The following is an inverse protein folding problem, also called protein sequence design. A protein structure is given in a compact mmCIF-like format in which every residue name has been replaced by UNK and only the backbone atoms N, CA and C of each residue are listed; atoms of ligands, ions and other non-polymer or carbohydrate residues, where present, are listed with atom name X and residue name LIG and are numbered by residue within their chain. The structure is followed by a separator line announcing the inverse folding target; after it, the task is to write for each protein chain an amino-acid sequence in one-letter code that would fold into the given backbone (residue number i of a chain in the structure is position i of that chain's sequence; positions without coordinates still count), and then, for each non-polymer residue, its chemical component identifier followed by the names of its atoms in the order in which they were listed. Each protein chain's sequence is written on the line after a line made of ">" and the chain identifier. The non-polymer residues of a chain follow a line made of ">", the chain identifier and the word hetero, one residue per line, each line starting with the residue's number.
data_IF_960610876286
#
_entry.id   IF_960610876286
#
_cell.length_a   1.000
_cell.length_b   1.000
_cell.length_c   1.000
_cell.angle_alpha   90.00
_cell.angle_beta   90.00
_cell.angle_gamma   90.00
#
_symmetry.space_group_name_H-M   'P 1'
#
loop_
_entity.id
_entity.type
_entity.pdbx_description
1 polymer ?
#
# COMPACT_ATOMS: atom_id res chain seq x y z
N UNK A 1 25.75 33.34 55.32
CA UNK A 1 24.35 32.05 54.09
C UNK A 1 25.70 32.16 52.91
N UNK A 2 25.56 30.58 53.17
CA UNK A 2 26.50 30.04 51.43
C UNK A 2 25.65 28.90 51.52
N UNK A 3 25.24 28.95 50.07
CA UNK A 3 25.63 27.26 49.51
C UNK A 3 23.89 26.70 49.41
N UNK A 4 23.10 27.23 48.65
CA UNK A 4 21.97 26.02 48.07
C UNK A 4 22.12 26.74 46.98
N UNK A 5 22.25 25.48 45.54
CA UNK A 5 21.42 26.04 43.91
C UNK A 5 22.60 24.82 43.66
N UNK A 6 22.48 23.84 43.24
CA UNK A 6 21.82 22.91 41.96
C UNK A 6 22.38 21.80 41.98
N UNK A 7 21.59 21.14 42.17
CA UNK A 7 21.54 19.54 41.67
C UNK A 7 20.34 19.01 40.62
N UNK A 8 19.72 19.52 40.29
CA UNK A 8 18.57 19.89 39.41
C UNK A 8 18.70 19.24 38.01
N UNK A 9 19.85 19.06 37.70
CA UNK A 9 19.37 18.98 35.73
C UNK A 9 20.30 17.10 35.23
N UNK A 10 20.58 16.52 36.77
CA UNK A 10 21.14 15.22 36.77
C UNK A 10 20.17 14.32 36.36
N UNK A 11 18.62 14.84 36.33
CA UNK A 11 17.41 13.27 36.89
C UNK A 11 16.52 13.32 35.43
N UNK A 12 16.88 14.33 34.66
CA UNK A 12 15.78 14.54 33.15
C UNK A 12 16.29 13.52 32.56
N UNK A 13 17.68 13.31 31.81
CA UNK A 13 18.29 12.32 30.96
C UNK A 13 18.13 10.97 30.89
N UNK A 14 17.74 10.21 32.19
CA UNK A 14 17.49 8.78 32.55
C UNK A 14 16.03 8.35 32.01
N UNK A 15 15.37 9.56 32.58
CA UNK A 15 13.55 9.51 32.47
C UNK A 15 13.13 9.83 31.50
N UNK A 16 13.71 11.01 30.47
CA UNK A 16 13.42 11.00 28.94
C UNK A 16 13.94 9.61 28.39
N UNK A 17 15.00 9.06 28.64
CA UNK A 17 15.49 7.83 28.15
C UNK A 17 14.57 6.45 28.19
N UNK A 18 14.03 6.58 29.35
CA UNK A 18 13.53 5.85 30.15
C UNK A 18 12.01 5.87 28.81
N UNK A 19 11.30 6.89 28.85
CA UNK A 19 9.99 7.14 28.41
C UNK A 19 10.28 7.03 26.94
N UNK A 20 11.59 7.47 26.57
CA UNK A 20 11.83 6.98 25.13
C UNK A 20 11.69 5.30 24.44
N UNK A 21 12.38 4.64 25.50
CA UNK A 21 12.18 3.20 25.44
C UNK A 21 10.93 2.71 25.57
N UNK A 22 10.35 3.27 26.00
CA UNK A 22 9.18 2.42 26.21
C UNK A 22 7.60 2.84 24.99
N UNK A 23 7.78 3.78 24.87
CA UNK A 23 7.43 4.82 23.11
C UNK A 23 7.83 3.68 22.28
N UNK A 24 9.13 3.77 22.37
CA UNK A 24 9.64 2.52 21.01
C UNK A 24 9.41 1.62 20.88
N UNK A 25 8.86 0.52 22.38
CA UNK A 25 8.59 -0.63 22.39
C UNK A 25 6.90 -0.52 21.88
N UNK A 26 6.19 0.77 22.47
CA UNK A 26 5.09 0.34 22.03
C UNK A 26 4.92 0.69 20.58
N UNK A 27 5.54 1.30 19.99
CA UNK A 27 5.71 1.46 18.22
C UNK A 27 5.87 0.41 17.41
N UNK A 28 6.89 -0.26 18.16
CA UNK A 28 7.31 -1.56 17.97
C UNK A 28 5.88 -2.42 17.79
N UNK A 29 5.30 -2.60 18.75
CA UNK A 29 4.14 -3.85 19.13
C UNK A 29 2.94 -3.21 18.08
N UNK A 30 2.68 -1.86 18.01
CA UNK A 30 1.53 -1.31 17.27
C UNK A 30 1.81 -1.55 15.83
N UNK A 31 3.57 -1.62 15.33
CA UNK A 31 3.62 -2.06 13.73
C UNK A 31 3.85 -3.36 13.65
N UNK A 32 3.92 -4.46 14.51
CA UNK A 32 3.63 -5.48 14.37
C UNK A 32 1.98 -5.99 14.28
N UNK A 33 1.01 -5.52 14.95
CA UNK A 33 -0.17 -5.46 14.66
C UNK A 33 -0.72 -4.98 13.32
N UNK A 34 -0.14 -4.10 13.21
CA UNK A 34 -0.34 -3.29 11.65
C UNK A 34 0.00 -4.01 10.65
N UNK A 35 1.17 -4.97 10.56
CA UNK A 35 1.54 -5.61 9.69
C UNK A 35 0.84 -7.21 10.13
N UNK A 36 0.09 -7.65 10.55
CA UNK A 36 -0.66 -9.16 10.74
C UNK A 36 -1.86 -8.41 10.06
N UNK A 37 -2.34 -7.69 10.79
CA UNK A 37 -3.73 -6.97 9.63
C UNK A 37 -3.68 -6.57 8.71
N UNK A 38 -2.71 -6.27 7.99
CA UNK A 38 -2.51 -5.73 6.50
C UNK A 38 -2.44 -7.47 5.58
N UNK A 39 -1.36 -8.25 6.66
CA UNK A 39 -1.62 -10.02 6.01
C UNK A 39 -3.11 -10.37 5.61
N UNK A 40 -3.91 -10.23 6.73
CA UNK A 40 -4.83 -11.35 6.79
C UNK A 40 -5.93 -10.52 6.13
N UNK A 41 -6.18 -9.10 5.84
CA UNK A 41 -7.11 -8.32 4.63
C UNK A 41 -6.52 -8.44 2.99
N UNK A 42 -5.06 -8.79 3.20
CA UNK A 42 -4.80 -9.19 1.88
C UNK A 42 -5.24 -10.75 1.22
N UNK A 43 -5.07 -11.31 2.66
CA UNK A 43 -5.79 -12.65 2.71
C UNK A 43 -7.22 -13.07 2.38
N UNK A 44 -8.12 -12.25 3.26
CA UNK A 44 -9.09 -11.88 3.03
C UNK A 44 -10.21 -11.19 1.38
N UNK A 45 -9.22 -10.53 0.67
CA UNK A 45 -9.14 -10.10 -0.56
C UNK A 45 -8.93 -11.23 -1.37
N UNK A 46 -8.17 -12.13 -1.15
CA UNK A 46 -7.78 -13.40 -2.43
C UNK A 46 -9.06 -14.03 -1.90
N UNK A 47 -9.57 -14.66 -1.22
CA UNK A 47 -10.68 -15.44 -0.92
C UNK A 47 -12.06 -15.02 -1.18
N UNK A 48 -12.18 -13.27 -1.19
CA UNK A 48 -13.39 -12.83 -1.65
C UNK A 48 -13.14 -13.01 -3.64
N UNK A 49 -11.83 -13.03 -4.15
CA UNK A 49 -11.46 -13.06 -5.87
C UNK A 49 -12.10 -14.35 -5.92
N UNK A 50 -11.73 -15.46 -5.49
CA UNK A 50 -11.53 -17.07 -5.36
C UNK A 50 -13.58 -17.18 -5.53
N UNK A 51 -13.80 -16.72 -4.52
CA UNK A 51 -15.06 -16.80 -4.12
C UNK A 51 -15.87 -16.30 -5.30
N UNK A 52 -16.01 -15.20 -5.88
CA UNK A 52 -16.67 -14.56 -6.91
C UNK A 52 -16.28 -15.20 -8.17
N UNK A 53 -15.00 -15.86 -8.44
CA UNK A 53 -15.01 -16.75 -9.76
C UNK A 53 -15.60 -18.02 -9.79
N UNK A 54 -15.76 -18.78 -8.70
CA UNK A 54 -16.37 -19.75 -8.54
C UNK A 54 -17.88 -19.77 -8.43
N UNK A 55 -18.30 -18.73 -7.74
CA UNK A 55 -19.93 -18.39 -7.91
C UNK A 55 -20.25 -18.20 -9.90
N UNK A 56 -19.29 -17.46 -9.97
CA UNK A 56 -19.72 -16.90 -12.17
C UNK A 56 -19.44 -18.65 -12.76
N UNK A 57 -18.98 -19.27 -12.11
CA UNK A 57 -18.49 -20.70 -13.17
C UNK A 57 -19.68 -21.63 -12.84
N UNK A 58 -19.87 -21.59 -11.49
CA UNK A 58 -21.37 -22.35 -11.39
C UNK A 58 -22.64 -21.55 -11.77
N UNK A 59 -22.55 -20.70 -11.98
CA UNK A 59 -23.97 -19.69 -12.38
C UNK A 59 -23.93 -20.51 -14.62
N UNK A 60 -22.83 -20.08 -14.89
CA UNK A 60 -22.36 -20.69 -16.13
C UNK A 60 -22.45 -22.07 -16.54
N UNK A 61 -21.92 -22.73 -15.30
CA UNK A 61 -22.22 -24.38 -15.53
C UNK A 61 -23.61 -24.80 -15.37
N UNK A 62 -24.44 -24.32 -14.69
CA UNK A 62 -25.87 -24.45 -14.16
C UNK A 62 -26.07 -23.87 -15.72
N UNK A 63 -26.10 -22.90 -16.22
CA UNK A 63 -26.80 -22.34 -18.00
C UNK A 63 -26.13 -23.15 -18.78
N UNK A 64 -25.16 -23.78 -18.83
CA UNK A 64 -24.28 -24.40 -19.97
C UNK A 64 -25.28 -26.12 -19.90
N UNK A 65 -25.44 -26.55 -18.52
CA UNK A 65 -26.45 -27.74 -18.51
C UNK A 65 -27.83 -27.37 -18.80
N UNK A 66 -28.30 -26.40 -18.66
CA UNK A 66 -29.82 -26.24 -19.58
C UNK A 66 -29.41 -26.01 -21.20
N UNK A 67 -28.14 -25.55 -21.65
CA UNK A 67 -28.24 -25.45 -23.09
C UNK A 67 -27.63 -26.78 -23.71
N UNK A 68 -27.16 -27.99 -22.80
CA UNK A 68 -26.66 -28.79 -23.50
C UNK A 68 -26.63 -28.94 -25.20
N UNK A 69 -27.12 -29.64 -25.75
CA UNK A 69 -26.36 -29.86 -27.25
C UNK A 69 -27.20 -28.71 -28.07
N UNK A 70 -27.90 -28.23 -27.33
CA UNK A 70 -28.46 -26.68 -27.88
C UNK A 70 -27.38 -25.45 -27.88
N UNK A 71 -26.44 -25.69 -27.22
CA UNK A 71 -25.23 -24.92 -27.11
C UNK A 71 -24.51 -24.57 -28.52
N UNK A 72 -24.33 -25.79 -29.18
CA UNK A 72 -23.13 -26.12 -29.95
C UNK A 72 -24.32 -25.60 -31.36
N UNK A 73 -25.76 -25.79 -31.49
CA UNK A 73 -26.10 -25.52 -32.72
C UNK A 73 -26.76 -23.83 -32.37
N UNK A 74 -26.95 -23.11 -31.09
CA UNK A 74 -27.12 -21.93 -31.24
C UNK A 74 -25.29 -20.93 -31.22
N UNK A 75 -24.40 -22.01 -31.82
CA UNK A 75 -23.02 -21.39 -31.69
C UNK A 75 -22.65 -20.88 -33.44
N UNK A 76 -22.44 -19.69 -33.41
CA UNK A 76 -22.24 -18.98 -34.69
C UNK A 76 -23.73 -18.26 -34.97
N UNK A 77 -24.70 -18.86 -34.91
CA UNK A 77 -25.75 -18.10 -34.95
C UNK A 77 -26.39 -16.81 -34.90
N UNK A 78 -26.78 -15.56 -35.46
CA UNK A 78 -26.99 -14.82 -35.25
C UNK A 78 -28.39 -14.43 -34.09
N UNK A 79 -28.40 -13.20 -33.41
CA UNK A 79 -29.43 -13.33 -32.26
C UNK A 79 -30.78 -13.37 -33.02
N UNK A 80 -31.47 -13.10 -34.20
CA UNK A 80 -32.65 -12.88 -34.74
C UNK A 80 -32.80 -14.85 -35.00
N UNK A 81 -31.62 -15.64 -35.40
CA UNK A 81 -31.47 -17.08 -35.42
C UNK A 81 -31.62 -17.60 -34.27
N UNK A 82 -31.25 -17.35 -33.58
CA UNK A 82 -31.37 -17.21 -31.69
C UNK A 82 -32.92 -17.36 -31.20
N UNK A 83 -33.40 -16.33 -31.57
CA UNK A 83 -34.75 -15.90 -30.89
C UNK A 83 -35.70 -17.19 -32.03
N UNK A 84 -35.45 -17.36 -33.25
CA UNK A 84 -36.43 -18.15 -33.93
C UNK A 84 -36.53 -19.70 -33.50
N UNK A 85 -34.82 -19.81 -33.42
CA UNK A 85 -34.52 -21.32 -32.55
C UNK A 85 -35.50 -21.36 -31.31
N UNK A 86 -35.51 -20.35 -30.18
CA UNK A 86 -36.35 -20.70 -28.93
C UNK A 86 -37.64 -20.26 -29.15
N UNK A 87 -38.27 -20.36 -30.36
CA UNK A 87 -39.23 -20.13 -30.34
C UNK A 87 -39.43 -21.16 -31.12
N UNK A 88 -39.18 -22.02 -31.84
CA UNK A 88 -39.18 -23.64 -32.42
C UNK A 88 -38.82 -24.50 -31.20
N UNK A 89 -38.12 -24.36 -30.17
CA UNK A 89 -37.76 -24.77 -28.86
C UNK A 89 -38.61 -24.72 -27.33
N UNK A 90 -39.51 -24.61 -27.45
CA UNK A 90 -40.59 -23.87 -26.10
C UNK A 90 -39.98 -24.24 -24.87
N UNK A 91 -39.96 -25.61 -24.70
CA UNK A 91 -39.41 -26.23 -23.51
C UNK A 91 -37.72 -25.78 -22.76
N UNK A 92 -36.80 -25.12 -23.69
CA UNK A 92 -35.61 -24.78 -23.73
C UNK A 92 -35.98 -23.46 -23.64
N UNK A 93 -36.57 -22.82 -24.13
CA UNK A 93 -37.13 -21.41 -23.73
C UNK A 93 -37.50 -21.01 -22.28
N UNK A 94 -38.72 -22.35 -21.95
CA UNK A 94 -39.25 -22.04 -20.45
C UNK A 94 -38.18 -22.18 -19.69
N UNK A 95 -36.94 -23.48 -19.83
CA UNK A 95 -36.10 -23.83 -19.24
C UNK A 95 -35.21 -22.59 -18.45
N UNK A 96 -34.38 -21.76 -19.91
CA UNK A 96 -34.00 -20.55 -19.79
C UNK A 96 -34.36 -19.40 -18.92
N UNK A 97 -36.03 -19.03 -19.55
CA UNK A 97 -37.03 -18.04 -18.71
C UNK A 97 -36.42 -18.68 -17.00
N UNK A 98 -37.10 -19.57 -17.00
CA UNK A 98 -37.14 -20.25 -15.26
C UNK A 98 -36.10 -19.77 -14.39
N UNK A 99 -34.73 -20.51 -15.58
CA UNK A 99 -33.03 -20.18 -14.80
C UNK A 99 -32.43 -18.70 -14.59
N UNK A 100 -33.48 -17.90 -15.76
CA UNK A 100 -33.49 -16.60 -15.54
C UNK A 100 -33.65 -15.75 -14.56
N UNK A 101 -35.05 -15.95 -13.69
CA UNK A 101 -35.44 -15.80 -13.23
C UNK A 101 -35.22 -16.11 -11.55
N UNK A 102 -34.54 -17.57 -11.30
CA UNK A 102 -33.87 -18.41 -10.12
C UNK A 102 -32.67 -17.95 -9.86
N UNK A 103 -31.85 -17.59 -11.47
CA UNK A 103 -30.59 -17.20 -10.42
C UNK A 103 -30.44 -15.26 -11.03
N UNK A 104 -31.73 -14.59 -10.63
CA UNK A 104 -31.29 -13.19 -10.83
C UNK A 104 -30.84 -12.75 -9.61
N UNK A 105 -31.35 -13.31 -8.00
CA UNK A 105 -30.12 -13.02 -6.78
C UNK A 105 -29.20 -13.22 -6.91
N UNK A 106 -28.95 -14.52 -7.18
CA UNK A 106 -27.39 -15.09 -7.16
C UNK A 106 -26.31 -14.10 -8.19
N UNK A 107 -27.23 -13.59 -8.95
CA UNK A 107 -26.37 -12.52 -10.00
C UNK A 107 -26.02 -11.30 -9.64
N UNK A 108 -27.60 -10.62 -8.32
CA UNK A 108 -27.43 -9.21 -7.78
C UNK A 108 -26.01 -9.54 -6.60
N UNK A 109 -26.22 -10.39 -5.96
CA UNK A 109 -24.93 -10.89 -4.93
C UNK A 109 -23.88 -10.70 -5.83
N UNK A 110 -23.14 -11.54 -6.76
CA UNK A 110 -22.18 -11.96 -7.17
C UNK A 110 -21.90 -10.14 -7.62
N UNK A 111 -22.76 -9.55 -8.60
CA UNK A 111 -22.42 -8.05 -8.58
C UNK A 111 -22.06 -6.91 -7.47
N UNK A 112 -22.75 -7.39 -6.64
CA UNK A 112 -22.24 -6.86 -4.80
C UNK A 112 -21.04 -7.07 -4.30
N UNK A 113 -20.72 -8.28 -4.57
CA UNK A 113 -19.24 -9.21 -4.03
C UNK A 113 -18.68 -8.34 -4.99
N UNK A 114 -18.23 -8.67 -6.43
CA UNK A 114 -17.49 -7.48 -6.96
C UNK A 114 -17.78 -6.34 -7.06
N UNK A 115 -18.27 -5.08 -6.45
CA UNK A 115 -18.46 -3.82 -6.08
C UNK A 115 -17.62 -4.01 -4.60
N UNK A 116 -18.09 -4.59 -3.87
CA UNK A 116 -17.45 -4.46 -2.51
C UNK A 116 -15.47 -4.98 -2.74
N UNK A 117 -15.59 -6.11 -3.29
CA UNK A 117 -14.48 -6.08 -3.84
C UNK A 117 -13.49 -5.36 -4.55
N UNK A 118 -13.62 -4.60 -5.40
CA UNK A 118 -12.79 -3.77 -6.11
C UNK A 118 -12.97 -2.57 -4.72
N UNK A 119 -13.79 -2.61 -4.44
CA UNK A 119 -13.70 -1.02 -2.82
C UNK A 119 -12.90 -1.46 -2.12
N UNK A 120 -12.39 -2.89 -1.58
CA UNK A 120 -11.84 -2.93 -0.79
C UNK A 120 -10.61 -3.19 -1.34
N UNK A 121 -10.61 -3.37 -2.79
CA UNK A 121 -9.08 -3.32 -3.26
C UNK A 121 -8.19 -2.08 -3.53
N UNK A 122 -9.37 -0.81 -3.82
CA UNK A 122 -9.09 0.37 -3.27
C UNK A 122 -8.50 0.66 -2.09
N UNK A 123 -9.10 0.61 -0.94
CA UNK A 123 -9.04 0.82 0.09
C UNK A 123 -7.70 0.20 0.86
N UNK A 124 -7.20 -0.68 0.33
CA UNK A 124 -6.37 -1.58 0.49
C UNK A 124 -4.69 -1.01 -0.48
N UNK A 125 -5.05 -0.53 -1.35
CA UNK A 125 -3.82 0.27 -2.69
C UNK A 125 -3.96 1.83 -1.50
N UNK A 126 -4.61 2.40 -1.33
CA UNK A 126 -4.95 3.80 -0.87
C UNK A 126 -4.17 3.61 0.76
N UNK A 127 -4.60 2.77 1.37
CA UNK A 127 -3.83 2.72 2.72
C UNK A 127 -2.38 2.42 2.69
N UNK A 128 -1.96 1.36 1.83
CA UNK A 128 -0.72 0.97 1.41
C UNK A 128 0.16 2.62 0.62
N UNK A 129 -0.18 3.21 0.00
CA UNK A 129 0.32 4.98 -0.08
C UNK A 129 0.48 5.64 1.00
N UNK A 130 -0.77 5.94 1.70
CA UNK A 130 -0.70 6.79 2.83
C UNK A 130 0.78 6.40 3.82
N UNK A 131 0.31 5.02 4.32
CA UNK A 131 1.63 4.47 5.19
C UNK A 131 2.73 4.86 4.20
N UNK A 132 3.12 4.79 2.83
CA UNK A 132 4.27 5.03 2.45
C UNK A 132 4.92 6.68 2.45
N UNK A 133 3.71 7.61 2.46
CA UNK A 133 3.62 9.01 2.50
C UNK A 133 4.22 9.52 3.50
N UNK A 134 3.36 8.70 4.65
CA UNK A 134 4.28 9.22 6.35
C UNK A 134 5.41 8.51 6.28
N UNK A 135 5.57 7.67 5.77
CA UNK A 135 7.36 7.08 6.32
C UNK A 135 8.32 8.03 5.48
N UNK A 136 8.04 8.15 4.11
CA UNK A 136 8.53 9.44 3.10
C UNK A 136 9.08 10.71 3.97
N UNK A 137 7.97 11.11 4.95
CA UNK A 137 8.20 12.74 5.20
C UNK A 137 8.76 12.43 6.76
N UNK A 138 8.79 11.24 7.26
CA UNK A 138 9.94 11.19 8.13
C UNK A 138 11.07 10.71 8.00
N UNK A 139 11.15 10.39 6.72
CA UNK A 139 13.40 9.90 5.81
C UNK A 139 13.05 11.30 5.41
N UNK A 140 12.53 12.41 5.02
CA UNK A 140 13.20 13.60 4.52
C UNK A 140 13.06 14.27 5.51
N UNK A 141 12.69 14.32 6.36
CA UNK A 141 12.98 15.33 7.65
C UNK A 141 14.38 14.76 8.38
N UNK A 142 14.46 13.40 8.50
CA UNK A 142 15.93 13.14 8.87
C UNK A 142 16.76 13.53 7.54
N UNK A 143 16.71 13.52 6.90
CA UNK A 143 17.69 13.61 5.83
C UNK A 143 18.31 15.67 6.12
N UNK A 144 17.53 16.09 5.98
CA UNK A 144 17.39 17.58 5.71
C UNK A 144 17.69 17.55 7.47
N UNK A 145 17.62 17.34 7.94
CA UNK A 145 18.76 17.53 9.50
C UNK A 145 19.46 17.00 9.50
N UNK A 146 20.09 15.62 8.86
CA UNK A 146 21.76 15.19 8.44
C UNK A 146 22.19 16.06 7.71
N UNK A 147 21.56 17.06 6.52
CA UNK A 147 22.49 17.68 5.70
C UNK A 147 23.18 18.77 6.29
N UNK A 148 22.34 19.48 7.53
CA UNK A 148 22.41 21.00 8.06
C UNK A 148 23.40 20.50 9.59
N UNK A 149 23.70 19.36 9.65
CA UNK A 149 24.36 18.94 10.55
C UNK A 149 26.16 18.74 10.12
N UNK A 150 25.79 17.95 8.63
CA UNK A 150 26.62 17.60 7.91
C UNK A 150 27.50 19.39 7.78
N UNK A 151 26.88 20.56 7.04
CA UNK A 151 27.06 21.80 6.80
C UNK A 151 27.56 22.39 7.80
N UNK A 152 26.84 22.67 9.03
CA UNK A 152 27.22 23.63 10.12
C UNK A 152 28.56 22.68 10.54
N UNK A 153 28.67 21.80 10.98
CA UNK A 153 30.39 21.23 10.88
C UNK A 153 31.08 21.31 10.01
N UNK A 154 31.20 20.93 9.06
CA UNK A 154 31.99 22.01 8.26
C UNK A 154 32.52 23.13 8.49
N UNK A 155 31.21 23.56 8.25
CA UNK A 155 31.86 25.58 8.57
C UNK A 155 32.23 25.75 9.89
N UNK A 156 32.19 24.70 11.00
CA UNK A 156 32.64 25.04 11.93
C UNK A 156 34.62 24.44 12.19
N UNK A 157 34.56 23.47 11.30
CA UNK A 157 35.55 22.91 10.73
C UNK A 157 36.80 24.23 10.20
N UNK A 158 35.92 24.65 9.39
CA UNK A 158 36.70 25.99 8.72
C UNK A 158 36.78 26.89 9.50
N UNK A 159 36.22 26.78 9.84
CA UNK A 159 36.35 28.68 11.19
C UNK A 159 37.66 27.48 12.24
N UNK A 160 37.72 26.74 12.37
CA UNK A 160 38.68 26.37 13.45
C UNK A 160 39.81 26.20 12.82
N UNK A 161 39.86 26.13 11.65
CA UNK A 161 41.39 25.90 10.84
C UNK A 161 41.66 27.17 10.47
N UNK A 162 40.71 28.06 10.26
CA UNK A 162 41.01 29.61 9.78
C UNK A 162 41.41 30.61 11.53
N UNK A 163 40.85 29.89 12.23
CA UNK A 163 41.39 30.62 13.55
C UNK A 163 43.15 29.91 13.54
N UNK A 164 43.41 28.94 13.47
CA UNK A 164 44.80 28.12 14.03
C UNK A 164 44.25 27.48 14.81
N UNK A 165 43.24 27.23 15.47
CA UNK A 165 42.32 25.93 16.33
C UNK A 165 42.96 24.75 16.01
N UNK A 166 43.21 24.38 14.75
CA UNK A 166 43.38 22.87 14.71
C UNK A 166 44.51 22.95 13.92
N UNK A 167 45.20 21.57 13.39
CA UNK A 167 46.41 21.60 12.28
C UNK A 167 45.44 21.01 11.09
N UNK A 168 46.32 21.77 9.96
CA UNK A 168 45.83 20.98 8.62
C UNK A 168 46.10 19.52 8.68
N UNK A 169 46.34 18.74 9.49
CA UNK A 169 46.81 17.19 9.27
C UNK A 169 45.11 17.05 10.04
N UNK A 170 44.75 17.54 11.24
CA UNK A 170 43.78 17.24 12.09
C UNK A 170 42.70 18.03 11.70
N UNK A 171 42.81 18.74 10.28
CA UNK A 171 41.50 19.26 9.92
C UNK A 171 41.05 18.48 8.35
N UNK A 172 42.30 17.81 7.87
CA UNK A 172 41.88 16.54 6.86
C UNK A 172 41.03 15.53 7.65
N UNK A 173 42.09 15.03 8.51
CA UNK A 173 41.41 13.50 9.10
C UNK A 173 39.74 13.88 9.54
N UNK A 174 39.26 15.12 10.17
CA UNK A 174 38.24 15.41 10.35
C UNK A 174 37.12 15.42 9.23
N UNK A 175 37.57 16.06 8.44
CA UNK A 175 36.70 16.46 6.74
C UNK A 175 36.70 14.69 6.00
N UNK A 176 37.85 13.81 6.57
CA UNK A 176 37.75 12.91 5.82
C UNK A 176 36.61 11.36 6.66
N UNK A 177 36.49 11.89 7.97
CA UNK A 177 35.09 11.59 8.99
C UNK A 177 33.96 11.87 8.75
N UNK A 178 34.14 13.12 8.06
CA UNK A 178 33.10 13.91 7.83
C UNK A 178 32.29 13.05 6.03
N UNK A 179 33.28 13.26 5.44
CA UNK A 179 32.96 12.64 4.18
C UNK A 179 32.46 10.81 4.64
N UNK A 180 32.89 9.91 5.27
CA UNK A 180 32.31 8.98 5.41
C UNK A 180 30.79 9.07 6.27
N UNK A 181 30.20 10.48 6.79
CA UNK A 181 28.81 9.87 7.58
C UNK A 181 27.59 11.12 5.68
N UNK A 182 28.75 11.64 4.74
CA UNK A 182 27.83 12.44 3.60
C UNK A 182 27.61 10.71 2.58
N UNK A 183 28.68 10.08 2.78
CA UNK A 183 28.31 8.68 1.79
C UNK A 183 27.17 7.71 2.50
N UNK A 184 26.90 7.98 3.96
CA UNK A 184 25.68 7.20 4.40
C UNK A 184 24.57 7.95 4.11
N UNK A 185 24.84 9.24 4.01
CA UNK A 185 23.24 10.36 4.08
C UNK A 185 22.61 10.18 2.56
N UNK A 186 24.31 10.05 1.61
CA UNK A 186 23.75 9.96 0.18
C UNK A 186 23.23 8.49 0.39
N UNK A 187 23.47 6.93 0.88
CA UNK A 187 23.01 6.10 0.75
C UNK A 187 21.40 6.10 1.11
N UNK A 188 20.97 7.03 2.35
CA UNK A 188 19.61 7.23 2.68
C UNK A 188 18.66 7.94 1.62
N UNK A 189 19.61 8.95 1.26
CA UNK A 189 18.81 9.42 0.14
C UNK A 189 18.26 8.25 -1.10
N UNK A 190 19.61 7.79 -1.42
CA UNK A 190 18.80 6.64 -2.24
C UNK A 190 18.05 5.74 -1.88
N UNK A 191 17.44 5.59 -0.40
CA UNK A 191 16.27 5.12 0.01
C UNK A 191 15.07 6.12 -0.05
N UNK A 192 15.23 7.18 0.14
CA UNK A 192 14.04 8.38 0.00
C UNK A 192 13.64 8.08 -1.25
N UNK A 193 14.57 8.43 -2.74
CA UNK A 193 13.97 7.83 -3.67
C UNK A 193 13.47 6.56 -4.08
N UNK A 194 13.55 5.73 -3.54
CA UNK A 194 13.10 4.46 -3.66
C UNK A 194 11.72 4.14 -3.30
N UNK A 195 11.50 4.88 -2.06
CA UNK A 195 10.23 5.49 -1.44
C UNK A 195 9.11 6.13 -2.65
N UNK A 196 9.73 7.14 -3.02
CA UNK A 196 8.89 7.97 -4.01
C UNK A 196 8.87 7.47 -4.82
N UNK A 197 9.38 6.80 -5.67
CA UNK A 197 9.20 6.04 -6.89
C UNK A 197 7.94 4.42 -6.47
N UNK A 198 8.08 4.11 -5.35
CA UNK A 198 6.91 3.28 -5.15
C UNK A 198 5.72 4.04 -4.85
N UNK A 199 5.48 5.46 -4.60
CA UNK A 199 4.22 5.91 -4.13
C UNK A 199 3.56 6.21 -5.23
N UNK A 200 4.57 6.97 -6.16
CA UNK A 200 4.30 6.74 -7.56
C UNK A 200 3.45 5.60 -8.47
N UNK A 201 4.15 4.67 -8.67
CA UNK A 201 4.25 3.44 -8.93
C UNK A 201 2.54 2.81 -8.63
N UNK A 202 2.22 3.20 -7.01
CA UNK A 202 1.35 2.83 -6.12
C UNK A 202 0.16 3.68 -6.71
N UNK A 203 0.11 4.85 -6.91
CA UNK A 203 -0.44 6.18 -7.47
C UNK A 203 -1.82 5.57 -9.09
N UNK A 204 -0.53 5.50 -9.82
CA UNK A 204 -0.39 4.76 -11.15
C UNK A 204 -1.35 3.51 -10.73
N UNK A 205 -1.43 2.95 -10.08
CA UNK A 205 -2.09 1.66 -9.87
C UNK A 205 -3.62 2.26 -9.13
N UNK A 206 -3.67 2.68 -8.31
CA UNK A 206 -5.19 3.39 -7.80
C UNK A 206 -5.49 4.40 -9.01
N UNK A 207 -5.38 5.01 -9.85
CA UNK A 207 -5.98 5.39 -10.63
C UNK A 207 -6.53 4.34 -11.67
N UNK A 208 -5.45 3.40 -12.27
CA UNK A 208 -5.87 2.30 -12.92
C UNK A 208 -6.90 1.80 -12.10
N UNK A 209 -7.34 1.40 -11.24
CA UNK A 209 -8.23 0.79 -10.66
C UNK A 209 -9.98 1.75 -10.82
N UNK A 210 -9.33 3.22 -10.47
CA UNK A 210 -10.88 3.88 -10.17
C UNK A 210 -11.47 4.37 -11.68
N UNK A 211 -10.58 4.12 -12.55
CA UNK A 211 -11.10 4.04 -14.01
C UNK A 211 -11.56 2.95 -13.75
N UNK A 212 -11.35 1.83 -14.09
CA UNK A 212 -11.71 0.28 -13.91
C UNK A 212 -13.88 0.16 -12.86
N UNK A 213 -13.50 1.12 -12.33
CA UNK A 213 -14.80 1.17 -11.31
C UNK A 213 -15.94 2.10 -11.95
N UNK A 214 -15.31 3.02 -12.75
CA UNK A 214 -16.23 4.00 -13.03
C UNK A 214 -16.85 3.36 -14.64
N UNK A 215 -15.86 2.42 -15.80
CA UNK A 215 -16.47 1.72 -16.83
C UNK A 215 -17.54 0.95 -16.84
N UNK A 216 -17.43 0.67 -15.42
CA UNK A 216 -18.80 -0.37 -15.06
C UNK A 216 -19.67 -0.02 -14.15
N UNK A 217 -19.65 0.79 -13.61
CA UNK A 217 -21.51 1.33 -13.23
C UNK A 217 -22.19 1.50 -14.56
#
# INVERSE_FOLDING_TARGET
>A
MIGFIGTAHAQKPKEVAKQRKETIKQQKKEMKVKRTEMKEKKEQIKAKKTEIKEAKKELKAEKNAILGEHKEKMKGMTPEEKKAYLKENPDLKQKLSAFKESAKEKREEIKAKRIEFKNEKVNAVQNRIENKKERLTFLEERNSKGTDKIEKTKNRLLSQKEAGEITEEEYSEKMAKLTKIEEKLKKHENRVSKVKSGITKGEEKLLKLDSKKENNN
#
